data_IF_147940200729
#
_entry.id   IF_147940200729
#
_cell.length_a   1.000
_cell.length_b   1.000
_cell.length_c   1.000
_cell.angle_alpha   90.00
_cell.angle_beta   90.00
_cell.angle_gamma   90.00
#
_symmetry.space_group_name_H-M   'P 1'
#
loop_
_entity.id
_entity.type
_entity.pdbx_description
1 polymer ?
#
# COMPACT_ATOMS: atom_id res chain seq x y z
N UNK A 1 5.00 -16.91 10.13
CA UNK A 1 5.35 -16.33 8.61
C UNK A 1 4.51 -15.17 8.26
N UNK A 2 4.43 -14.20 9.27
CA UNK A 2 3.31 -13.11 8.79
C UNK A 2 3.10 -12.05 8.04
N UNK A 3 4.84 -11.79 7.37
CA UNK A 3 5.37 -10.77 6.51
C UNK A 3 4.08 -11.37 5.16
N UNK A 4 4.33 -12.09 4.85
CA UNK A 4 3.56 -12.29 3.56
C UNK A 4 2.06 -12.22 3.32
N UNK A 5 1.42 -12.64 4.35
CA UNK A 5 -0.33 -12.39 4.15
C UNK A 5 -0.29 -10.83 4.10
N UNK A 6 0.26 -9.97 5.29
CA UNK A 6 0.11 -8.93 5.13
C UNK A 6 0.65 -7.74 3.81
N UNK A 7 1.47 -8.24 3.66
CA UNK A 7 1.74 -8.13 1.97
C UNK A 7 0.25 -8.90 1.00
N UNK A 8 0.31 -9.95 0.34
CA UNK A 8 -0.90 -10.00 -0.04
C UNK A 8 -2.20 -8.90 0.22
N UNK A 9 -2.29 -9.23 1.68
CA UNK A 9 -3.46 -8.22 1.74
C UNK A 9 -3.69 -6.35 1.35
N UNK A 10 -2.16 -6.01 1.57
CA UNK A 10 -1.90 -4.58 1.06
C UNK A 10 -2.32 -4.50 -0.62
N UNK A 11 -1.46 -5.79 -1.31
CA UNK A 11 -1.76 -5.77 -2.63
C UNK A 11 -3.27 -6.09 -2.82
N UNK A 12 -3.83 -6.84 -2.40
CA UNK A 12 -5.17 -7.05 -2.59
C UNK A 12 -6.14 -5.37 -2.37
N UNK A 13 -5.85 -4.76 -1.00
CA UNK A 13 -6.36 -3.44 -1.17
C UNK A 13 -6.09 -2.54 -2.08
N UNK A 14 -4.77 -2.31 -2.87
CA UNK A 14 -4.35 -1.62 -4.07
C UNK A 14 -5.00 -1.73 -4.74
N UNK A 15 -5.24 -3.34 -5.46
CA UNK A 15 -5.79 -3.44 -6.39
C UNK A 15 -7.23 -3.28 -6.57
N UNK A 16 -7.84 -4.14 -5.39
CA UNK A 16 -9.50 -3.53 -5.20
C UNK A 16 -9.70 -1.86 -5.07
N UNK A 17 -8.66 -0.94 -4.54
CA UNK A 17 -8.59 0.55 -4.68
C UNK A 17 -8.74 0.98 -6.29
N UNK A 18 -7.88 0.90 -6.97
CA UNK A 18 -8.13 0.62 -8.29
C UNK A 18 -9.04 0.42 -9.23
N UNK A 19 -10.04 -0.67 -8.56
CA UNK A 19 -11.40 -1.14 -9.51
C UNK A 19 -12.05 -0.31 -9.17
N UNK A 20 -12.50 -0.12 -8.04
CA UNK A 20 -13.70 0.28 -7.26
C UNK A 20 -13.39 2.43 -7.17
N UNK A 21 -12.23 2.90 -7.00
CA UNK A 21 -11.74 4.12 -6.85
C UNK A 21 -12.65 4.51 -5.83
N UNK A 22 -12.67 3.87 -4.74
CA UNK A 22 -13.18 4.17 -3.55
C UNK A 22 -12.29 4.56 -2.41
N UNK A 23 -12.66 5.92 -2.27
CA UNK A 23 -11.55 6.61 -1.78
C UNK A 23 -11.61 6.26 0.17
N UNK A 24 -12.36 5.39 0.79
CA UNK A 24 -12.27 4.61 1.92
C UNK A 24 -10.89 3.30 1.39
N UNK A 25 -10.78 2.74 0.32
CA UNK A 25 -10.42 2.11 0.34
C UNK A 25 -8.88 1.92 0.50
N UNK A 26 -8.86 3.44 -0.82
CA UNK A 26 -7.37 3.87 -0.73
C UNK A 26 -6.64 4.62 0.37
N UNK A 27 -7.49 5.16 1.28
CA UNK A 27 -6.81 5.06 3.08
C UNK A 27 -6.41 3.64 3.50
N UNK A 28 -7.59 2.98 3.57
CA UNK A 28 -7.10 1.95 4.50
C UNK A 28 -6.09 1.06 3.82
N UNK A 29 -5.34 0.73 2.40
CA UNK A 29 -4.39 0.73 1.49
C UNK A 29 -2.71 1.27 2.32
N UNK A 30 -3.05 2.36 2.14
CA UNK A 30 -2.16 3.97 2.84
C UNK A 30 -1.98 3.03 4.23
N UNK A 31 -2.95 3.22 5.16
CA UNK A 31 -2.52 3.19 6.39
C UNK A 31 -2.30 1.21 6.41
N UNK A 32 -2.51 0.58 6.37
CA UNK A 32 -1.87 -0.44 6.15
C UNK A 32 -0.16 -0.61 5.49
N UNK A 33 -0.02 0.04 4.10
CA UNK A 33 1.54 0.06 3.87
C UNK A 33 2.52 0.72 4.92
N UNK A 34 1.60 1.88 5.67
CA UNK A 34 2.86 2.49 6.43
C UNK A 34 2.88 1.77 7.98
N UNK A 35 2.18 1.04 8.16
CA UNK A 35 1.98 -0.60 9.45
C UNK A 35 3.36 -1.13 8.69
N UNK A 36 3.18 -1.42 7.43
CA UNK A 36 4.53 -2.52 6.74
C UNK A 36 5.66 -1.82 6.67
N UNK A 37 5.65 -0.24 6.66
CA UNK A 37 7.03 0.37 6.40
C UNK A 37 7.94 0.14 7.61
N UNK A 38 7.06 0.28 8.74
CA UNK A 38 7.54 0.50 10.29
C UNK A 38 7.95 -1.23 10.55
N UNK A 39 7.45 -2.23 9.91
CA UNK A 39 7.49 -3.82 10.25
C UNK A 39 9.06 -4.20 10.39
N UNK A 40 9.80 -4.47 11.63
CA UNK A 40 11.03 -4.84 11.60
C UNK A 40 11.61 -6.54 10.89
N UNK A 41 10.26 -6.82 10.38
CA UNK A 41 10.51 -8.46 9.33
C UNK A 41 10.81 -7.82 7.99
N UNK A 42 10.81 -6.82 7.42
CA UNK A 42 10.30 -6.07 6.40
C UNK A 42 11.72 -5.98 5.67
N UNK A 43 12.80 -6.38 4.56
CA UNK A 43 13.57 -5.55 4.44
C UNK A 43 13.78 -4.22 3.92
N UNK A 44 15.12 -3.67 4.00
CA UNK A 44 14.88 -2.22 3.79
C UNK A 44 14.36 -1.83 2.70
N UNK A 45 14.64 -2.19 1.16
CA UNK A 45 13.54 -2.02 0.36
C UNK A 45 12.30 -1.95 -0.35
N UNK A 46 12.23 -3.27 0.76
CA UNK A 46 10.24 -3.90 0.75
C UNK A 46 9.63 -2.06 1.68
N UNK A 47 9.96 -2.04 2.67
CA UNK A 47 9.93 -0.82 3.59
C UNK A 47 9.64 0.82 2.94
N UNK A 48 10.80 0.42 2.10
CA UNK A 48 11.04 1.84 1.63
C UNK A 48 10.17 2.01 0.32
N UNK A 49 9.55 0.60 -0.38
CA UNK A 49 8.54 0.92 -1.41
C UNK A 49 7.04 1.08 -0.74
N UNK A 50 6.85 0.63 0.75
CA UNK A 50 5.63 0.48 1.21
C UNK A 50 5.36 2.23 1.83
N UNK A 51 6.48 2.80 2.28
CA UNK A 51 6.36 3.89 2.66
C UNK A 51 6.19 5.11 1.08
N UNK A 52 6.91 4.66 -0.05
CA UNK A 52 6.68 5.44 -0.76
C UNK A 52 5.24 5.48 -1.82
N UNK A 53 4.85 4.04 -1.01
CA UNK A 53 3.05 3.78 -1.78
C UNK A 53 2.15 4.23 -0.94
N UNK A 54 2.81 4.55 0.38
CA UNK A 54 1.19 4.79 1.39
C UNK A 54 1.66 6.52 1.06
N UNK A 55 2.53 7.25 0.62
CA UNK A 55 2.77 8.51 0.79
C UNK A 55 1.87 8.94 -0.65
N UNK A 56 1.95 8.76 -1.83
CA UNK A 56 1.67 8.35 -3.10
C UNK A 56 -0.42 8.20 -3.14
N UNK A 57 -0.86 7.91 -2.24
CA UNK A 57 -1.91 7.37 -2.08
C UNK A 57 -2.70 8.19 -0.93
N UNK A 58 -1.78 8.70 -0.29
CA UNK A 58 -2.20 9.88 1.02
C UNK A 58 -2.16 11.02 -0.21
N UNK A 59 -1.25 10.83 -0.81
CA UNK A 59 -1.75 12.53 -1.58
C UNK A 59 -2.29 12.59 -3.02
N UNK A 60 -3.42 11.52 -3.15
CA UNK A 60 -4.44 11.65 -4.10
C UNK A 60 -3.87 11.19 -5.16
N UNK A 61 -2.95 10.37 -5.74
CA UNK A 61 -2.25 9.97 -6.75
C UNK A 61 -2.26 8.65 -7.38
N UNK A 62 -3.06 7.99 -6.79
CA UNK A 62 -3.60 6.52 -6.40
C UNK A 62 -3.98 6.19 -8.17
N UNK A 63 -4.46 7.00 -8.86
CA UNK A 63 -4.06 7.36 -10.06
C UNK A 63 -2.95 7.01 -11.58
N UNK A 64 -2.11 7.74 -10.45
CA UNK A 64 -0.64 7.55 -11.45
C UNK A 64 -0.16 6.38 -10.61
N UNK A 65 -0.26 5.52 -9.76
CA UNK A 65 0.43 4.45 -9.41
C UNK A 65 -0.19 3.21 -10.56
N UNK A 66 -1.36 3.15 -11.08
CA UNK A 66 -1.57 2.21 -11.68
C UNK A 66 -1.77 2.38 -13.42
N UNK A 67 -1.72 3.47 -14.02
CA UNK A 67 -1.62 4.50 -14.90
C UNK A 67 -0.32 4.93 -15.36
N UNK A 68 0.64 4.10 -16.03
CA UNK A 68 1.66 4.85 -17.24
C UNK A 68 1.95 2.84 -17.92
#
# INVERSE_FOLDING_TARGET
MPVNDLCAGALSLLLRADETGCPKSIRQAADLLDRLADSPELDSDTRTLCQRASDRLGSGGARAMLGA
#
